data_IF_346388986911
#
_entry.id   IF_346388986911
#
_cell.length_a   1.000
_cell.length_b   1.000
_cell.length_c   1.000
_cell.angle_alpha   90.00
_cell.angle_beta   90.00
_cell.angle_gamma   90.00
#
_symmetry.space_group_name_H-M   'P 1'
#
loop_
_entity.id
_entity.type
_entity.pdbx_description
1 polymer ?
#
# COMPACT_ATOMS: atom_id res chain seq x y z
N UNK A 1 4.77 -57.31 -0.52
CA UNK A 1 4.12 -56.61 -1.17
C UNK A 1 5.31 -55.70 -1.55
N UNK A 2 6.00 -55.47 -2.50
CA UNK A 2 7.58 -54.85 -2.78
C UNK A 2 7.56 -53.29 -2.66
N UNK A 3 8.00 -52.84 -1.99
CA UNK A 3 8.28 -51.15 -1.54
C UNK A 3 8.99 -50.60 -2.89
N UNK A 4 10.01 -51.65 -3.80
CA UNK A 4 10.65 -50.50 -4.81
C UNK A 4 10.38 -50.44 -5.77
N UNK A 5 8.86 -50.37 -6.01
CA UNK A 5 8.23 -49.70 -7.39
C UNK A 5 7.95 -48.12 -7.40
N UNK A 6 7.74 -47.80 -6.13
CA UNK A 6 7.19 -46.22 -5.52
C UNK A 6 8.48 -45.43 -5.71
N UNK A 7 9.60 -45.98 -5.55
CA UNK A 7 10.61 -45.26 -5.29
C UNK A 7 11.86 -44.78 -6.84
N UNK A 8 11.11 -45.17 -8.00
CA UNK A 8 11.09 -44.86 -9.58
C UNK A 8 10.30 -43.85 -10.31
N UNK A 9 9.66 -43.03 -9.48
CA UNK A 9 9.20 -41.64 -10.11
C UNK A 9 10.51 -40.69 -11.25
N UNK A 10 10.47 -41.13 -11.80
CA UNK A 10 11.81 -40.03 -12.73
C UNK A 10 11.66 -38.52 -12.13
N UNK A 11 12.63 -37.63 -11.94
CA UNK A 11 12.29 -36.28 -11.87
C UNK A 11 11.95 -35.77 -13.33
N UNK A 12 11.96 -36.16 -14.43
CA UNK A 12 11.11 -35.63 -15.48
C UNK A 12 9.77 -35.62 -15.28
N UNK A 13 9.11 -37.11 -14.85
CA UNK A 13 7.85 -37.11 -14.40
C UNK A 13 6.76 -36.51 -13.09
N UNK A 14 7.54 -36.34 -12.05
CA UNK A 14 7.35 -34.66 -11.50
C UNK A 14 7.33 -33.44 -11.84
N UNK A 15 8.31 -33.07 -12.50
CA UNK A 15 8.81 -31.66 -13.56
C UNK A 15 7.46 -31.54 -14.57
N UNK A 16 6.97 -32.96 -14.98
CA UNK A 16 5.91 -33.29 -16.19
C UNK A 16 4.66 -32.60 -15.45
N UNK A 17 4.22 -33.25 -14.32
CA UNK A 17 3.01 -33.40 -13.56
C UNK A 17 2.81 -31.78 -13.19
N UNK A 18 4.33 -31.04 -12.03
CA UNK A 18 4.23 -29.61 -12.45
C UNK A 18 3.89 -28.89 -12.92
N UNK A 19 4.69 -29.00 -14.57
CA UNK A 19 4.36 -28.03 -15.58
C UNK A 19 3.17 -28.06 -16.06
N UNK A 20 2.28 -29.87 -16.41
CA UNK A 20 1.16 -29.69 -16.40
C UNK A 20 0.12 -29.36 -15.41
N UNK A 21 0.37 -29.06 -14.17
CA UNK A 21 -0.54 -28.65 -12.86
C UNK A 21 -0.72 -26.73 -13.45
N UNK A 22 0.86 -26.52 -13.96
CA UNK A 22 1.15 -25.15 -14.11
C UNK A 22 0.01 -24.70 -15.17
N UNK A 23 0.05 -25.59 -16.72
CA UNK A 23 -0.44 -25.18 -17.57
C UNK A 23 -1.89 -25.13 -17.38
N UNK A 24 -2.34 -26.15 -16.70
CA UNK A 24 -3.64 -26.48 -16.34
C UNK A 24 -4.59 -25.00 -15.56
N UNK A 25 -3.54 -24.21 -14.84
CA UNK A 25 -4.11 -23.55 -13.53
C UNK A 25 -4.00 -22.21 -14.70
N UNK A 26 -2.96 -21.85 -15.95
CA UNK A 26 -2.79 -20.83 -16.29
C UNK A 26 -4.23 -21.07 -17.64
N UNK A 27 -4.33 -22.19 -17.85
CA UNK A 27 -5.80 -22.43 -18.81
C UNK A 27 -7.05 -22.07 -18.48
N UNK A 28 -7.51 -22.98 -17.25
CA UNK A 28 -8.43 -23.11 -16.22
C UNK A 28 -8.63 -21.42 -15.52
N UNK A 29 -7.92 -20.35 -15.33
CA UNK A 29 -8.16 -19.32 -15.34
C UNK A 29 -9.02 -18.52 -16.39
N UNK A 30 -10.30 -18.44 -16.20
CA UNK A 30 -11.30 -17.61 -17.26
C UNK A 30 -10.13 -16.65 -18.45
N UNK A 31 -10.35 -16.60 -19.72
CA UNK A 31 -9.59 -15.26 -20.11
C UNK A 31 -10.18 -14.18 -19.98
N UNK A 32 -10.01 -13.40 -18.67
CA UNK A 32 -10.50 -11.96 -18.64
C UNK A 32 -9.89 -11.47 -19.45
N UNK A 33 -10.21 -11.15 -20.71
CA UNK A 33 -10.45 -10.09 -21.88
C UNK A 33 -10.44 -8.77 -21.79
N UNK A 34 -8.89 -8.05 -21.47
CA UNK A 34 -9.06 -6.78 -20.94
C UNK A 34 -9.74 -5.72 -21.92
N UNK A 35 -11.31 -5.94 -22.04
CA UNK A 35 -12.16 -5.26 -22.68
C UNK A 35 -13.61 -5.37 -22.19
N UNK A 36 -13.67 -5.63 -21.16
CA UNK A 36 -14.92 -5.43 -20.38
C UNK A 36 -14.48 -4.64 -18.57
N UNK A 37 -15.36 -3.30 -18.68
CA UNK A 37 -15.04 -2.51 -17.67
C UNK A 37 -16.38 -3.21 -16.47
N UNK A 38 -16.42 -4.56 -16.74
CA UNK A 38 -17.37 -5.09 -14.98
C UNK A 38 -16.56 -5.37 -14.52
N UNK A 39 -15.95 -4.56 -13.21
CA UNK A 39 -15.01 -5.09 -11.69
C UNK A 39 -15.27 -6.24 -11.64
N UNK A 40 -14.39 -6.90 -11.25
CA UNK A 40 -13.94 -8.19 -10.92
C UNK A 40 -14.97 -7.88 -9.64
N UNK A 41 -15.92 -8.77 -9.79
CA UNK A 41 -16.65 -8.59 -8.52
C UNK A 41 -16.25 -9.67 -7.04
N UNK A 42 -15.28 -8.80 -6.85
CA UNK A 42 -14.32 -9.93 -5.51
C UNK A 42 -15.30 -9.88 -4.24
N UNK A 43 -16.81 -9.06 -4.00
CA UNK A 43 -17.60 -9.16 -3.17
C UNK A 43 -17.76 -10.70 -2.93
N UNK A 44 -17.65 -11.05 -1.94
CA UNK A 44 -18.35 -12.30 -1.92
C UNK A 44 -20.00 -12.86 -1.99
N UNK A 45 -20.46 -11.91 -2.79
CA UNK A 45 -22.02 -11.99 -2.72
C UNK A 45 -22.22 -12.82 -3.52
N UNK A 46 -22.02 -13.71 -3.92
CA UNK A 46 -22.25 -14.96 -5.18
C UNK A 46 -21.87 -16.09 -4.79
N UNK A 47 -20.57 -16.30 -4.15
CA UNK A 47 -19.82 -17.06 -3.61
C UNK A 47 -18.77 -17.51 -2.56
N UNK A 48 -19.71 -17.92 -1.54
CA UNK A 48 -18.89 -18.16 -0.08
C UNK A 48 -17.67 -18.90 0.03
N UNK A 49 -16.50 -18.47 0.10
CA UNK A 49 -15.63 -19.57 -0.05
C UNK A 49 -14.85 -19.05 1.14
N UNK A 50 -14.24 -20.13 2.20
CA UNK A 50 -13.70 -19.91 3.41
C UNK A 50 -12.46 -18.69 3.57
N UNK A 51 -12.15 -17.85 2.35
CA UNK A 51 -11.25 -16.87 2.93
C UNK A 51 -11.92 -15.13 2.62
N UNK A 52 -13.68 -15.37 2.39
CA UNK A 52 -14.17 -14.60 1.75
C UNK A 52 -14.22 -13.08 2.80
N UNK A 53 -14.04 -13.31 4.13
CA UNK A 53 -14.26 -12.27 4.82
C UNK A 53 -12.64 -11.42 4.87
N UNK A 54 -11.73 -12.04 4.50
CA UNK A 54 -10.47 -10.89 4.25
C UNK A 54 -10.54 -10.31 2.84
N UNK A 55 -11.55 -10.69 1.66
CA UNK A 55 -10.93 -10.50 0.43
C UNK A 55 -12.02 -8.43 0.84
N UNK A 56 -12.47 -8.62 1.59
CA UNK A 56 -13.44 -7.12 1.98
C UNK A 56 -12.40 -6.02 2.42
N UNK A 57 -11.48 -6.75 2.92
CA UNK A 57 -10.12 -5.71 3.74
C UNK A 57 -8.69 -5.74 2.73
N UNK A 58 -9.55 -5.68 1.34
CA UNK A 58 -8.45 -5.46 0.22
C UNK A 58 -7.37 -6.80 0.09
N UNK A 59 -6.54 -6.74 -1.00
CA UNK A 59 -5.50 -7.65 -1.52
C UNK A 59 -4.21 -8.47 -0.60
N UNK A 60 -3.58 -7.10 0.45
CA UNK A 60 -3.34 -7.49 1.43
C UNK A 60 -3.38 -8.23 2.55
N UNK A 61 -4.90 -8.34 3.26
CA UNK A 61 -5.05 -9.48 3.94
C UNK A 61 -5.51 -10.59 2.71
N UNK A 62 -5.77 -10.97 1.63
CA UNK A 62 -5.75 -11.48 1.39
C UNK A 62 -4.40 -12.76 0.97
N UNK A 63 -3.51 -11.76 0.60
CA UNK A 63 -2.14 -12.22 0.87
C UNK A 63 -1.66 -12.69 1.99
N UNK A 64 -1.58 -11.70 3.38
CA UNK A 64 -1.28 -12.49 4.63
C UNK A 64 -2.10 -13.64 4.76
N UNK A 65 -2.95 -13.81 4.83
CA UNK A 65 -3.51 -14.70 5.13
C UNK A 65 -3.50 -16.55 4.33
N UNK A 66 -3.27 -16.06 3.34
CA UNK A 66 -2.78 -16.88 2.49
C UNK A 66 -1.33 -18.04 2.98
N UNK A 67 -0.33 -16.57 3.23
CA UNK A 67 1.06 -16.50 3.78
C UNK A 67 0.53 -17.35 5.37
N UNK A 68 -0.10 -17.04 5.86
CA UNK A 68 0.07 -17.96 7.63
C UNK A 68 -0.47 -19.59 6.96
N UNK A 69 -1.69 -19.67 6.60
CA UNK A 69 -2.21 -20.93 6.38
C UNK A 69 -1.04 -21.77 5.30
N UNK A 70 -0.57 -21.09 4.45
CA UNK A 70 0.81 -21.60 3.53
C UNK A 70 2.28 -22.31 4.79
N UNK A 71 2.49 -21.26 5.72
CA UNK A 71 3.65 -21.50 6.82
C UNK A 71 3.06 -22.90 7.89
N UNK A 72 1.47 -22.43 8.18
CA UNK A 72 1.02 -23.69 9.23
C UNK A 72 1.04 -24.81 8.15
N UNK A 73 0.68 -24.84 7.16
CA UNK A 73 0.93 -25.79 6.03
C UNK A 73 2.56 -26.90 6.33
N UNK A 74 3.33 -26.14 6.12
CA UNK A 74 4.67 -26.20 6.20
C UNK A 74 5.31 -26.94 7.09
N UNK A 75 5.06 -26.22 8.48
CA UNK A 75 5.49 -26.22 9.27
C UNK A 75 4.68 -27.88 9.95
N UNK A 76 3.79 -28.04 9.70
CA UNK A 76 2.80 -29.54 9.97
C UNK A 76 3.21 -30.75 8.98
N UNK A 77 3.88 -30.56 7.81
CA UNK A 77 4.66 -31.36 6.55
C UNK A 77 5.99 -31.69 7.65
N UNK A 78 6.63 -30.47 8.12
CA UNK A 78 7.72 -30.69 8.81
C UNK A 78 8.10 -31.82 9.93
N UNK A 79 6.88 -31.22 10.51
CA UNK A 79 6.32 -32.21 12.46
C UNK A 79 6.14 -33.65 11.69
N UNK A 80 5.19 -33.84 10.99
CA UNK A 80 5.45 -35.15 10.26
C UNK A 80 6.02 -35.73 9.89
N UNK A 81 7.15 -35.02 9.38
CA UNK A 81 8.54 -35.89 8.59
C UNK A 81 9.42 -35.96 9.69
N UNK A 82 9.42 -35.21 10.49
CA UNK A 82 10.33 -35.03 11.47
C UNK A 82 9.34 -36.69 12.73
N UNK A 83 8.28 -36.72 13.27
CA UNK A 83 7.48 -38.00 13.74
C UNK A 83 7.53 -39.37 13.02
N UNK A 84 7.81 -39.36 11.76
CA UNK A 84 7.96 -40.75 10.85
C UNK A 84 9.49 -40.70 10.78
N UNK A 85 10.67 -39.98 10.36
CA UNK A 85 11.67 -40.47 10.83
C UNK A 85 12.47 -41.01 12.41
N UNK A 86 11.68 -40.24 13.49
CA UNK A 86 12.11 -41.14 14.49
C UNK A 86 11.07 -41.84 14.91
N UNK A 87 10.61 -42.71 14.26
CA UNK A 87 9.44 -43.91 14.36
C UNK A 87 10.55 -44.74 13.62
N UNK A 88 10.47 -44.47 12.58
CA UNK A 88 11.79 -45.15 11.65
C UNK A 88 13.04 -46.00 12.42
N UNK A 89 13.37 -44.25 12.82
CA UNK A 89 14.68 -44.69 13.48
C UNK A 89 14.78 -45.76 14.42
N UNK A 90 13.87 -45.52 15.44
CA UNK A 90 13.62 -46.07 16.83
C UNK A 90 13.53 -47.63 16.61
N UNK A 91 12.34 -48.11 15.68
CA UNK A 91 11.60 -49.28 15.27
C UNK A 91 12.72 -49.99 14.23
N UNK A 92 13.37 -49.27 13.78
CA UNK A 92 13.96 -50.17 12.68
C UNK A 92 15.56 -51.17 13.15
N UNK A 93 14.97 -52.71 12.84
CA UNK A 93 16.54 -53.01 13.13
C UNK A 93 17.38 -52.73 11.95
N UNK A 94 17.31 -53.24 10.91
CA UNK A 94 18.28 -52.58 9.69
C UNK A 94 18.54 -51.06 9.49
N UNK A 95 20.30 -51.60 9.24
CA UNK A 95 21.05 -50.07 9.25
C UNK A 95 20.55 -48.97 7.80
N UNK A 96 20.20 -49.77 6.69
CA UNK A 96 19.66 -48.85 5.90
C UNK A 96 18.45 -48.27 6.30
N UNK A 97 17.30 -48.35 6.86
CA UNK A 97 16.31 -48.18 7.55
C UNK A 97 16.31 -46.59 8.18
N UNK A 98 17.88 -47.06 9.25
CA UNK A 98 18.16 -45.85 10.10
C UNK A 98 18.83 -44.92 8.81
N UNK A 99 19.40 -45.38 7.96
CA UNK A 99 19.90 -44.06 7.46
C UNK A 99 18.93 -43.72 6.42
N UNK A 100 17.75 -43.97 6.07
CA UNK A 100 16.66 -43.39 5.22
C UNK A 100 15.95 -42.22 6.23
N UNK A 101 16.08 -42.86 7.79
CA UNK A 101 15.33 -41.70 8.71
C UNK A 101 16.17 -40.52 8.91
N UNK A 102 17.02 -41.06 9.12
CA UNK A 102 18.07 -39.35 8.84
C UNK A 102 18.10 -39.00 7.44
N UNK A 103 17.72 -39.27 6.68
CA UNK A 103 17.47 -38.23 5.28
C UNK A 103 16.25 -37.67 5.59
N UNK A 104 15.17 -38.14 5.84
CA UNK A 104 14.09 -37.27 6.19
C UNK A 104 14.36 -36.46 6.86
N UNK A 105 14.74 -36.41 8.24
CA UNK A 105 15.21 -35.73 9.27
C UNK A 105 15.75 -34.86 8.46
N UNK A 106 17.09 -34.92 7.97
CA UNK A 106 17.66 -33.66 7.94
C UNK A 106 17.21 -33.01 6.37
N UNK A 107 16.45 -33.06 5.36
CA UNK A 107 15.76 -32.65 4.62
C UNK A 107 13.83 -31.95 5.65
N UNK A 108 13.67 -32.21 6.69
CA UNK A 108 12.73 -31.67 7.27
C UNK A 108 13.97 -30.44 7.66
N UNK A 109 14.69 -30.76 8.40
CA UNK A 109 15.81 -29.63 9.05
C UNK A 109 16.34 -28.99 8.27
N UNK A 110 16.58 -29.11 6.70
CA UNK A 110 16.92 -27.91 5.85
C UNK A 110 15.99 -27.14 5.61
N UNK A 111 14.83 -27.59 5.40
CA UNK A 111 13.68 -26.86 4.82
C UNK A 111 13.29 -26.15 5.92
N UNK A 112 13.63 -26.29 7.52
CA UNK A 112 12.91 -25.59 8.37
C UNK A 112 14.13 -24.30 8.58
N UNK A 113 15.32 -24.70 7.90
CA UNK A 113 16.51 -23.92 8.23
C UNK A 113 16.63 -22.63 7.16
N UNK A 114 15.77 -23.16 5.75
CA UNK A 114 15.82 -22.56 4.60
C UNK A 114 14.38 -21.37 4.81
N UNK A 115 13.62 -22.12 5.58
CA UNK A 115 12.56 -21.33 6.19
C UNK A 115 13.05 -19.85 7.28
N UNK A 116 13.79 -20.42 8.35
CA UNK A 116 14.24 -19.49 9.13
C UNK A 116 14.96 -18.61 8.18
N UNK A 117 16.40 -18.88 7.40
CA UNK A 117 17.25 -18.36 6.68
C UNK A 117 16.04 -17.17 6.17
N UNK A 118 15.47 -17.53 5.35
CA UNK A 118 14.31 -16.18 4.57
C UNK A 118 13.73 -15.73 5.08
N UNK A 119 13.48 -15.72 6.40
CA UNK A 119 12.83 -15.22 7.39
C UNK A 119 13.58 -14.17 8.02
N UNK A 120 14.85 -14.48 8.76
CA UNK A 120 15.74 -13.55 8.99
C UNK A 120 16.21 -12.73 8.29
N UNK A 121 16.49 -13.09 6.72
CA UNK A 121 16.94 -12.00 5.81
C UNK A 121 15.71 -11.04 5.77
N UNK A 122 14.49 -10.84 5.96
CA UNK A 122 14.00 -10.23 5.34
C UNK A 122 13.45 -9.51 6.55
N UNK A 123 13.38 -10.26 7.89
CA UNK A 123 13.80 -9.47 8.82
C UNK A 123 14.92 -8.28 9.35
N UNK A 124 15.84 -8.51 9.13
CA UNK A 124 17.37 -7.81 8.98
C UNK A 124 16.85 -6.66 8.04
N UNK A 125 16.69 -7.00 6.71
CA UNK A 125 16.83 -5.96 5.72
C UNK A 125 15.44 -4.99 6.06
N UNK A 126 14.36 -5.55 6.87
CA UNK A 126 13.06 -4.71 7.15
C UNK A 126 12.04 -5.68 8.21
N UNK A 127 11.71 -5.22 9.42
CA UNK A 127 11.16 -6.24 10.48
C UNK A 127 9.90 -5.35 9.68
N UNK A 128 9.52 -4.94 9.18
CA UNK A 128 7.82 -5.04 8.74
C UNK A 128 7.20 -5.75 7.32
N UNK A 129 8.64 -6.30 6.81
CA UNK A 129 8.34 -7.55 5.92
C UNK A 129 7.75 -8.44 6.49
N UNK A 130 7.87 -8.89 7.38
CA UNK A 130 7.90 -10.16 8.09
C UNK A 130 6.44 -9.36 9.00
N UNK A 131 6.08 -8.78 9.10
CA UNK A 131 4.62 -8.09 9.87
C UNK A 131 3.64 -7.88 8.61
N UNK A 132 2.48 -8.99 8.30
CA UNK A 132 1.57 -8.92 7.69
C UNK A 132 1.10 -7.58 8.43
N UNK A 133 1.38 -6.53 8.19
CA UNK A 133 0.36 -5.06 8.38
C UNK A 133 -1.33 -5.36 7.91
N UNK A 134 -2.45 -5.73 7.93
CA UNK A 134 -3.07 -5.32 7.51
C UNK A 134 -3.08 -4.07 6.62
N UNK A 135 -3.95 -3.66 5.15
CA UNK A 135 -3.45 -2.80 4.35
C UNK A 135 -3.95 -1.52 4.87
N UNK A 136 -4.53 -1.09 6.08
CA UNK A 136 -5.41 -0.88 6.82
C UNK A 136 -4.28 0.32 8.05
N UNK A 137 -2.51 -0.64 8.03
CA UNK A 137 -1.48 -0.31 8.40
C UNK A 137 -0.97 0.55 7.90
N UNK A 138 -0.68 -0.23 6.90
CA UNK A 138 0.28 0.88 5.56
C UNK A 138 -0.35 1.73 5.35
N UNK A 139 -1.76 1.87 5.33
CA UNK A 139 -2.29 3.25 5.14
C UNK A 139 -3.51 3.34 6.68
N UNK A 140 -2.89 3.86 7.57
CA UNK A 140 -2.97 3.97 8.63
C UNK A 140 -4.10 5.16 9.06
N UNK A 141 -5.30 4.79 8.28
CA UNK A 141 -6.32 5.62 8.86
C UNK A 141 -6.27 6.16 10.37
N UNK A 142 -5.81 7.39 10.67
CA UNK A 142 -6.29 7.73 11.89
C UNK A 142 -7.04 7.42 12.85
N UNK A 143 -7.37 6.49 14.22
CA UNK A 143 -7.88 6.05 14.66
C UNK A 143 -9.26 6.35 14.16
N UNK A 144 -10.42 5.70 13.76
CA UNK A 144 -11.50 5.73 13.39
C UNK A 144 -12.27 6.50 14.97
N UNK A 145 -12.44 7.90 15.03
CA UNK A 145 -13.51 8.68 15.65
C UNK A 145 -14.53 7.91 15.12
N UNK A 146 -15.51 7.05 16.20
CA UNK A 146 -16.79 7.25 15.99
C UNK A 146 -17.29 8.47 15.69
N UNK A 147 -17.59 8.28 14.43
CA UNK A 147 -18.83 9.84 13.62
C UNK A 147 -19.67 8.44 13.46
N UNK A 148 -20.98 8.59 14.70
CA UNK A 148 -21.86 7.96 13.97
C UNK A 148 -22.39 9.03 13.13
N UNK A 149 -23.59 8.55 12.04
CA UNK A 149 -24.25 8.74 10.73
C UNK A 149 -23.86 9.08 9.76
N UNK A 150 -24.77 7.71 9.10
CA UNK A 150 -24.52 7.78 7.31
C UNK A 150 -25.25 8.59 7.20
N UNK A 151 -24.51 9.38 5.74
CA UNK A 151 -25.07 10.30 4.94
C UNK A 151 -24.27 9.78 3.06
N UNK A 152 -25.55 9.49 2.71
CA UNK A 152 -25.21 9.14 0.89
C UNK A 152 -24.33 9.91 0.83
N UNK A 153 -23.62 9.40 -0.37
CA UNK A 153 -22.81 10.13 -1.13
C UNK A 153 -23.42 11.29 -1.84
N UNK A 154 -22.97 12.20 -1.41
CA UNK A 154 -23.24 13.71 -1.74
C UNK A 154 -22.33 13.62 -3.13
N UNK A 155 -22.43 14.28 -4.27
CA UNK A 155 -21.36 14.37 -5.65
C UNK A 155 -20.27 15.40 -5.44
N UNK A 156 -19.24 15.24 -5.03
CA UNK A 156 -17.69 15.65 -5.46
C UNK A 156 -17.89 17.65 -4.62
N UNK A 157 -18.41 17.57 -3.56
CA UNK A 157 -18.16 18.15 -2.81
C UNK A 157 -16.52 18.56 -1.88
N UNK A 158 -15.50 19.29 -2.36
CA UNK A 158 -14.27 18.96 -1.67
C UNK A 158 -14.52 18.11 0.24
N UNK A 159 -13.38 18.07 0.54
CA UNK A 159 -12.95 17.99 1.61
C UNK A 159 -13.88 18.58 2.57
N UNK A 160 -14.27 18.27 4.19
CA UNK A 160 -14.77 19.45 4.94
C UNK A 160 -13.52 20.21 5.34
N UNK A 161 -13.62 21.03 6.04
CA UNK A 161 -12.47 21.76 6.71
C UNK A 161 -12.17 20.98 7.99
N UNK A 162 -12.97 20.26 8.96
CA UNK A 162 -12.03 19.21 9.35
C UNK A 162 -11.35 18.17 9.16
N UNK A 163 -12.29 17.11 7.98
CA UNK A 163 -11.45 16.07 7.26
C UNK A 163 -9.99 16.60 6.59
N UNK A 164 -9.88 18.02 6.07
CA UNK A 164 -8.75 18.13 5.78
C UNK A 164 -7.84 18.47 6.64
N UNK A 165 -7.60 19.25 7.44
CA UNK A 165 -6.76 19.61 8.76
C UNK A 165 -6.53 18.15 9.57
N UNK A 166 -7.76 17.46 9.63
CA UNK A 166 -7.46 15.79 10.06
C UNK A 166 -6.67 15.01 9.66
N UNK A 167 -6.79 14.82 7.83
CA UNK A 167 -5.84 14.89 6.66
C UNK A 167 -4.16 15.35 7.26
N UNK A 168 -3.97 16.51 7.29
CA UNK A 168 -2.53 17.46 7.08
C UNK A 168 -1.81 16.43 8.70
N UNK A 169 -2.48 16.69 9.46
CA UNK A 169 -2.05 16.15 10.79
C UNK A 169 -1.91 15.05 11.11
N UNK A 170 -2.12 14.27 10.62
CA UNK A 170 -2.43 13.06 10.26
C UNK A 170 -0.99 12.38 9.38
N UNK A 171 -0.31 13.16 8.72
CA UNK A 171 0.64 13.28 7.81
C UNK A 171 1.74 13.72 8.81
N UNK A 172 1.33 14.68 9.71
CA UNK A 172 2.63 15.66 10.44
C UNK A 172 2.67 16.75 9.67
N UNK A 173 1.84 16.99 9.07
CA UNK A 173 2.07 18.32 7.71
C UNK A 173 1.62 19.58 9.22
N UNK A 174 2.10 20.38 9.23
CA UNK A 174 1.55 22.00 9.75
C UNK A 174 0.68 22.68 8.82
N UNK A 175 -0.08 23.10 9.55
CA UNK A 175 -0.89 24.42 8.73
C UNK A 175 -0.89 25.35 9.11
N UNK A 176 -1.04 26.59 9.25
CA UNK A 176 -1.65 27.65 9.54
C UNK A 176 -2.53 27.53 10.15
N UNK A 177 -3.01 28.26 11.14
CA UNK A 177 -4.03 28.57 12.14
C UNK A 177 -5.53 28.75 11.66
N UNK A 178 -6.31 28.14 12.10
CA UNK A 178 -8.05 28.21 11.38
C UNK A 178 -8.34 29.59 11.36
N UNK A 179 -9.30 29.85 10.13
CA UNK A 179 -10.06 31.31 9.98
C UNK A 179 -11.14 31.14 10.87
N UNK A 180 -10.88 32.12 11.81
CA UNK A 180 -12.71 32.39 12.55
C UNK A 180 -13.59 32.71 11.71
N UNK A 181 -14.84 32.76 11.42
CA UNK A 181 -15.90 33.28 11.13
C UNK A 181 -16.12 34.61 10.60
N UNK A 182 -15.71 34.61 9.24
CA UNK A 182 -15.38 36.24 8.16
C UNK A 182 -14.36 36.35 8.35
N UNK A 183 -13.08 35.89 8.83
CA UNK A 183 -11.81 35.71 8.86
C UNK A 183 -11.17 35.78 7.06
N UNK A 184 -10.18 35.96 6.68
CA UNK A 184 -9.42 35.75 5.39
C UNK A 184 -7.78 36.03 4.94
N UNK A 185 -7.73 36.34 6.29
CA UNK A 185 -6.26 36.94 6.27
C UNK A 185 -5.07 36.33 7.30
N UNK A 186 -4.24 36.27 7.08
CA UNK A 186 -3.39 35.37 8.02
C UNK A 186 -3.96 34.30 8.82
N UNK A 187 -5.10 33.52 7.99
CA UNK A 187 -5.60 31.98 8.60
C UNK A 187 -5.16 31.24 7.08
N UNK A 188 -5.85 30.40 7.60
CA UNK A 188 -6.04 29.52 6.63
C UNK A 188 -7.75 28.57 6.75
N UNK A 189 -8.84 28.75 5.62
CA UNK A 189 -9.65 27.64 5.62
C UNK A 189 -9.30 26.81 4.71
N UNK A 190 -10.13 25.29 4.73
CA UNK A 190 -9.70 24.10 3.64
C UNK A 190 -10.94 23.90 3.60
N UNK A 191 -12.23 24.35 3.31
CA UNK A 191 -13.26 23.94 3.61
C UNK A 191 -13.53 23.94 1.82
N UNK A 192 -13.82 23.14 1.50
CA UNK A 192 -13.75 22.79 0.16
C UNK A 192 -12.62 22.15 -0.74
N UNK A 193 -11.71 21.96 0.25
CA UNK A 193 -10.31 21.63 -0.76
C UNK A 193 -10.50 20.05 -1.45
N UNK A 194 -10.15 19.83 -2.44
CA UNK A 194 -10.28 18.73 -3.35
C UNK A 194 -9.51 17.48 -2.88
N UNK A 195 -9.70 16.66 -2.58
CA UNK A 195 -8.85 15.48 -2.19
C UNK A 195 -7.77 14.88 -2.72
N UNK A 196 -7.80 15.07 -3.96
CA UNK A 196 -6.48 15.39 -4.77
C UNK A 196 -5.39 16.18 -4.50
N UNK A 197 -5.66 17.48 -4.36
CA UNK A 197 -4.73 18.72 -3.62
C UNK A 197 -4.10 18.11 -2.07
N UNK A 198 -4.48 17.96 -1.75
CA UNK A 198 -4.23 16.85 -0.49
C UNK A 198 -3.32 15.82 -0.80
N UNK A 199 -3.85 15.25 -1.50
CA UNK A 199 -3.08 13.72 -1.81
C UNK A 199 -1.68 14.39 -2.38
N UNK A 200 -1.41 15.13 -3.12
CA UNK A 200 -0.10 15.94 -3.54
C UNK A 200 0.60 16.23 -2.51
N UNK A 201 -0.32 16.97 -1.53
CA UNK A 201 0.36 17.40 -0.61
C UNK A 201 1.34 16.60 0.51
N UNK A 202 0.58 15.48 0.71
CA UNK A 202 0.91 14.17 1.64
C UNK A 202 1.82 13.65 1.28
N UNK A 203 1.74 13.27 -0.14
CA UNK A 203 2.75 12.59 -0.88
C UNK A 203 4.22 13.20 -1.22
N UNK A 204 4.15 14.88 -1.63
CA UNK A 204 5.38 15.50 -0.73
C UNK A 204 5.67 15.23 0.09
N UNK A 205 5.57 15.16 1.19
CA UNK A 205 5.67 14.89 2.56
C UNK A 205 5.86 13.88 3.07
N UNK A 206 5.48 12.51 2.71
CA UNK A 206 6.29 11.67 2.42
C UNK A 206 7.46 10.97 1.81
N UNK A 207 7.74 11.95 0.61
CA UNK A 207 9.10 11.99 -0.27
C UNK A 207 10.22 12.95 0.52
N UNK A 208 9.79 14.07 1.37
CA UNK A 208 10.86 15.18 1.69
C UNK A 208 10.86 15.08 3.45
N UNK A 209 9.93 14.15 3.90
CA UNK A 209 9.66 14.36 5.42
C UNK A 209 8.32 15.74 5.73
N UNK A 210 8.09 15.52 6.63
CA UNK A 210 6.51 16.41 7.14
C UNK A 210 6.71 17.37 7.61
N UNK A 211 8.01 17.38 8.29
CA UNK A 211 8.62 18.85 8.90
C UNK A 211 8.94 20.08 7.79
N UNK A 212 8.91 19.62 6.55
CA UNK A 212 9.83 20.18 5.19
C UNK A 212 8.24 21.17 4.58
N UNK A 213 6.97 19.99 4.98
CA UNK A 213 6.13 20.96 4.33
C UNK A 213 4.55 21.76 5.37
N UNK A 214 4.62 23.03 4.55
CA UNK A 214 3.69 23.45 6.26
C UNK A 214 2.85 24.30 5.06
N UNK A 215 1.46 24.30 5.21
CA UNK A 215 0.30 24.66 4.27
C UNK A 215 0.01 26.24 4.69
N UNK A 216 -0.04 27.14 4.23
CA UNK A 216 -0.19 28.55 4.19
C UNK A 216 -1.45 29.27 3.77
N UNK A 217 -2.01 28.77 2.83
CA UNK A 217 -3.24 29.39 1.95
C UNK A 217 -4.11 27.84 1.64
N UNK A 218 -5.58 28.08 1.78
CA UNK A 218 -6.30 26.90 0.94
C UNK A 218 -7.27 27.31 0.21
N UNK A 219 -8.61 27.06 1.13
CA UNK A 219 -9.99 28.12 0.05
C UNK A 219 -10.18 28.92 0.98
N UNK A 220 -9.72 30.26 1.87
CA UNK A 220 -9.93 31.21 2.86
C UNK A 220 -10.31 32.16 1.04
N UNK A 221 -11.15 33.02 1.74
CA UNK A 221 -11.20 35.03 0.96
C UNK A 221 -11.77 34.41 -0.28
N UNK A 222 -12.09 33.67 -0.30
CA UNK A 222 -12.66 33.67 -2.27
C UNK A 222 -13.13 34.74 -2.54
N UNK A 223 -12.71 35.45 -3.81
CA UNK A 223 -12.61 36.90 -4.05
C UNK A 223 -11.99 37.91 -3.82
N UNK A 224 -11.81 37.61 -2.50
CA UNK A 224 -11.18 38.84 -1.66
C UNK A 224 -9.25 38.98 -1.97
N UNK A 225 -9.14 37.68 -0.99
CA UNK A 225 -7.47 37.13 -1.41
C UNK A 225 -7.30 36.46 -2.14
N UNK A 226 -8.12 35.42 -2.35
CA UNK A 226 -7.46 34.27 -3.79
C UNK A 226 -8.82 34.73 -4.88
N UNK A 227 -8.37 34.89 -6.22
CA UNK A 227 -8.97 34.61 -7.58
C UNK A 227 -10.08 33.95 -8.31
N UNK A 228 -11.32 34.08 -8.30
CA UNK A 228 -11.83 33.04 -8.62
C UNK A 228 -11.62 32.20 -9.93
N UNK A 229 -12.35 31.28 -10.37
CA UNK A 229 -11.82 30.35 -11.41
C UNK A 229 -12.06 28.84 -11.25
N UNK A 230 -12.17 28.05 -12.35
CA UNK A 230 -12.20 26.79 -12.41
C UNK A 230 -11.58 25.88 -11.48
N UNK A 231 -9.85 26.32 -11.74
CA UNK A 231 -9.04 25.38 -11.35
C UNK A 231 -8.14 26.80 -10.28
N UNK A 232 -8.91 26.77 -8.85
CA UNK A 232 -8.71 27.91 -8.23
C UNK A 232 -8.62 27.19 -6.65
N UNK A 233 -8.04 28.79 -5.58
CA UNK A 233 -8.09 28.12 -4.46
C UNK A 233 -9.88 28.18 -3.80
N UNK A 234 -10.43 28.34 -4.52
CA UNK A 234 -11.61 28.79 -4.26
C UNK A 234 -12.58 27.36 -4.25
N UNK A 235 -12.27 26.92 -5.66
CA UNK A 235 -12.80 25.53 -5.70
C UNK A 235 -11.97 24.24 -5.06
N UNK A 236 -11.13 24.60 -4.58
CA UNK A 236 -9.93 23.44 -3.50
C UNK A 236 -9.02 23.00 -4.84
N UNK A 237 -8.75 23.42 -5.80
CA UNK A 237 -7.64 23.16 -6.53
C UNK A 237 -6.19 23.36 -5.99
N UNK A 238 -6.05 23.99 -5.58
CA UNK A 238 -5.23 24.51 -5.41
C UNK A 238 -4.73 24.98 -4.15
N UNK A 239 -3.25 25.10 -3.20
CA UNK A 239 -2.87 25.17 -2.17
C UNK A 239 -1.69 25.66 -1.49
N UNK A 240 -1.20 26.50 -0.99
CA UNK A 240 0.35 26.91 -0.50
C UNK A 240 0.91 27.04 0.27
N UNK A 241 2.02 26.38 -0.34
CA UNK A 241 2.93 26.11 0.65
C UNK A 241 4.45 27.20 0.92
N UNK A 242 4.66 26.62 2.44
CA UNK A 242 5.70 28.09 2.95
C UNK A 242 7.28 27.68 1.99
N UNK A 243 7.40 28.15 1.81
CA UNK A 243 8.98 27.94 1.18
C UNK A 243 10.04 27.60 2.53
N UNK A 244 10.89 26.64 1.97
CA UNK A 244 12.18 26.25 2.80
C UNK A 244 13.22 25.59 1.85
N UNK A 245 14.34 25.78 2.50
CA UNK A 245 15.28 25.11 1.90
C UNK A 245 15.29 23.44 0.78
N UNK A 246 14.78 22.80 1.98
CA UNK A 246 14.54 21.34 1.44
C UNK A 246 12.83 21.15 0.77
N UNK A 247 12.15 21.60 0.90
CA UNK A 247 10.94 21.99 -0.16
C UNK A 247 11.69 22.30 -1.26
N UNK A 248 12.83 23.22 -1.41
CA UNK A 248 12.88 24.37 -2.76
C UNK A 248 13.51 23.51 -3.48
N UNK A 249 14.71 22.59 -2.76
CA UNK A 249 15.66 22.37 -3.44
C UNK A 249 14.83 20.65 -3.84
N UNK A 250 13.98 19.76 -3.59
CA UNK A 250 13.26 18.83 -4.06
C UNK A 250 12.39 18.77 -4.85
N UNK A 251 11.85 20.07 -5.11
CA UNK A 251 11.16 20.73 -6.31
C UNK A 251 11.70 20.48 -7.50
N UNK A 252 13.05 21.59 -7.29
CA UNK A 252 13.89 22.46 -8.33
C UNK A 252 14.96 21.08 -8.94
N UNK A 253 14.85 19.83 -8.09
CA UNK A 253 15.88 18.86 -8.55
C UNK A 253 14.78 17.56 -8.71
N UNK A 254 13.61 17.64 -8.73
CA UNK A 254 13.14 16.16 -9.23
C UNK A 254 11.55 16.72 -9.93
N UNK A 255 11.25 17.79 -10.15
CA UNK A 255 10.51 18.58 -11.07
C UNK A 255 10.63 18.81 -12.23
N UNK A 256 9.82 18.49 -13.53
CA UNK A 256 10.16 19.42 -14.50
C UNK A 256 10.17 20.72 -14.75
N UNK A 257 10.84 21.46 -15.19
CA UNK A 257 10.41 22.99 -15.51
C UNK A 257 9.40 23.29 -16.60
N UNK A 258 8.70 24.00 -15.84
CA UNK A 258 7.41 23.86 -17.31
C UNK A 258 6.80 25.03 -17.75
N UNK A 259 7.52 26.57 -17.58
CA UNK A 259 7.76 27.43 -18.09
C UNK A 259 7.42 28.78 -16.99
N UNK A 260 7.56 29.61 -17.54
CA UNK A 260 6.89 30.98 -16.60
C UNK A 260 5.80 31.38 -16.69
N UNK A 261 4.76 31.49 -15.93
CA UNK A 261 3.48 32.19 -16.02
C UNK A 261 3.51 34.14 -16.01
N UNK A 262 2.47 35.04 -16.66
CA UNK A 262 2.82 36.27 -16.91
C UNK A 262 3.07 36.79 -15.65
N UNK A 263 2.94 36.59 -14.75
CA UNK A 263 3.42 37.48 -13.32
C UNK A 263 4.94 36.82 -12.98
N UNK A 264 5.26 36.44 -13.50
CA UNK A 264 6.60 36.27 -13.60
C UNK A 264 7.37 34.84 -12.80
N UNK A 265 6.25 34.12 -12.51
CA UNK A 265 5.99 32.94 -11.55
C UNK A 265 6.65 31.81 -11.91
N UNK A 266 7.99 31.12 -11.90
CA UNK A 266 8.68 29.85 -12.39
C UNK A 266 7.32 28.71 -12.14
N UNK A 267 7.04 27.89 -13.24
CA UNK A 267 6.54 26.41 -13.13
C UNK A 267 7.27 24.94 -13.25
N UNK A 268 6.85 24.24 -12.02
CA UNK A 268 7.32 23.16 -12.08
C UNK A 268 6.14 21.99 -11.87
N UNK A 269 6.38 20.82 -12.70
CA UNK A 269 5.59 20.14 -13.25
C UNK A 269 6.11 18.81 -12.23
N UNK A 270 5.25 17.75 -11.36
CA UNK A 270 5.68 17.00 -10.40
C UNK A 270 5.08 15.59 -11.80
N UNK A 271 6.23 15.10 -11.91
CA UNK A 271 6.37 14.43 -12.90
C UNK A 271 5.49 12.68 -12.94
N UNK A 272 4.97 12.59 -12.01
CA UNK A 272 4.75 11.60 -11.00
C UNK A 272 2.75 11.76 -11.37
N UNK A 273 2.66 12.87 -10.94
CA UNK A 273 1.24 13.34 -10.13
C UNK A 273 0.66 14.39 -11.78
N UNK A 274 1.57 15.19 -12.23
CA UNK A 274 1.03 16.17 -13.26
C UNK A 274 0.73 17.43 -12.47
N UNK A 275 1.20 17.55 -11.42
CA UNK A 275 0.65 18.57 -10.27
C UNK A 275 1.71 19.79 -10.74
N UNK A 276 0.91 21.19 -10.93
CA UNK A 276 2.01 22.51 -11.09
C UNK A 276 2.42 23.17 -9.89
N UNK A 277 3.65 23.30 -9.77
CA UNK A 277 4.02 23.93 -8.89
C UNK A 277 4.43 25.71 -9.45
N UNK A 278 4.23 26.39 -9.01
CA UNK A 278 4.71 28.20 -8.96
C UNK A 278 5.33 28.56 -8.04
N UNK A 279 6.35 29.13 -8.12
CA UNK A 279 6.96 29.88 -7.63
C UNK A 279 6.57 31.43 -7.31
N UNK A 280 6.32 31.93 -6.37
CA UNK A 280 5.36 32.95 -6.19
C UNK A 280 5.99 33.52 -4.66
N UNK A 281 7.15 34.12 -5.21
CA UNK A 281 7.93 34.69 -4.10
C UNK A 281 8.23 34.58 -2.64
N UNK A 282 7.07 34.59 -2.05
CA UNK A 282 7.34 34.21 -0.60
C UNK A 282 7.10 32.32 -0.36
N UNK A 283 5.69 32.17 -1.63
CA UNK A 283 5.26 30.53 -1.24
C UNK A 283 5.72 29.59 -2.66
N UNK A 284 5.06 28.83 -2.20
CA UNK A 284 4.85 27.81 -3.60
C UNK A 284 3.37 27.32 -3.69
N UNK A 285 2.89 28.07 -4.40
CA UNK A 285 1.34 28.03 -5.13
C UNK A 285 1.26 26.51 -6.20
N UNK A 286 0.51 25.56 -5.45
CA UNK A 286 0.16 24.41 -5.79
C UNK A 286 -1.11 23.80 -6.94
N UNK A 287 -0.86 23.48 -7.84
CA UNK A 287 -2.09 23.45 -8.35
C UNK A 287 -2.37 21.35 -8.74
N UNK A 288 -3.42 21.11 -8.63
CA UNK A 288 -3.58 19.79 -8.52
C UNK A 288 -4.76 19.29 -9.24
N UNK A 289 -5.22 18.60 -10.23
CA UNK A 289 -6.29 18.73 -11.22
C UNK A 289 -6.19 17.04 -11.32
#
# INVERSE_FOLDING_TARGET
MNFNKFQKISMSFLLGIFLFSIFYFLFSIPKVLAGDNTSIDISCAKYQYPWCQEAQKGPGALVGRFYIIALGLAGASALGVLIYGAILWTLSGAVTSKQDALEWIKGALWGLILLLAAYLILYTINPDLVKLKEPEELFKTIPTSVVPTSRAAIPSRGLSEQEARQKLTANGIGVKNICSAGQSRICVNLDGIKEKTLDEVTSLASNIGSNNVYVTAGTEGCGTVHAVGTYSHCNGYKVDLRLNTNLNNYILQNFKYSGTRSDGAQLYKNPYSGAIYAREGDHWDVLAI
#
